data_IF_620219746948
#
_entry.id   IF_620219746948
#
_cell.length_a   1.000
_cell.length_b   1.000
_cell.length_c   1.000
_cell.angle_alpha   90.00
_cell.angle_beta   90.00
_cell.angle_gamma   90.00
#
_symmetry.space_group_name_H-M   'P 1'
#
loop_
_entity.id
_entity.type
_entity.pdbx_description
1 polymer ?
#
# COMPACT_ATOMS: atom_id res chain seq x y z
N UNK A 1 6.17 16.76 14.29
CA UNK A 1 4.82 15.74 13.92
C UNK A 1 5.25 14.86 14.38
N UNK A 2 4.34 14.08 15.53
CA UNK A 2 3.86 13.08 15.79
C UNK A 2 3.14 11.48 15.27
N UNK A 3 3.35 10.62 14.43
CA UNK A 3 2.09 10.06 13.68
C UNK A 3 2.30 9.11 14.73
N UNK A 4 0.74 8.44 14.87
CA UNK A 4 0.29 8.13 15.64
C UNK A 4 -0.71 6.94 15.02
N UNK A 5 -1.06 7.23 14.12
CA UNK A 5 -1.52 5.71 12.99
C UNK A 5 -1.34 6.24 11.99
N UNK A 6 -0.90 5.07 11.24
CA UNK A 6 -1.07 4.15 10.27
C UNK A 6 -2.05 3.30 9.85
N UNK A 7 -3.33 3.67 9.04
CA UNK A 7 -4.21 2.48 8.49
C UNK A 7 -3.50 2.44 7.12
N UNK A 8 -3.14 1.36 6.59
CA UNK A 8 -2.43 1.01 5.68
C UNK A 8 -3.44 -0.68 5.02
N UNK A 9 -3.37 -0.44 3.96
CA UNK A 9 -3.94 -1.46 3.00
C UNK A 9 -4.97 -1.79 3.07
N UNK A 10 -6.09 -1.14 1.90
CA UNK A 10 -7.04 -2.11 1.29
C UNK A 10 -5.99 -1.99 -0.07
N UNK A 11 -6.63 -3.33 -0.29
CA UNK A 11 -6.42 -3.46 -1.86
C UNK A 11 -6.85 -3.64 -2.64
N UNK A 12 -7.94 -3.07 -3.89
CA UNK A 12 -8.99 -2.69 -4.34
C UNK A 12 -8.63 -3.61 -5.49
N UNK A 13 -7.92 -3.79 -6.12
CA UNK A 13 -7.73 -4.79 -7.31
C UNK A 13 -5.98 -5.34 -7.27
N UNK A 14 -5.96 -6.43 -8.10
CA UNK A 14 -4.63 -6.60 -8.52
C UNK A 14 -4.98 -7.16 -9.96
N UNK A 15 -4.80 -6.48 -10.97
CA UNK A 15 -4.92 -7.05 -12.51
C UNK A 15 -3.72 -6.75 -12.89
N UNK A 16 -3.51 -7.16 -14.31
CA UNK A 16 -2.29 -7.03 -15.14
C UNK A 16 -1.35 -7.07 -15.13
N UNK A 17 -0.74 -7.83 -13.88
CA UNK A 17 0.26 -8.41 -13.00
C UNK A 17 0.81 -7.07 -12.25
N UNK A 18 -0.44 -5.86 -12.12
CA UNK A 18 -0.02 -4.97 -10.92
C UNK A 18 -0.80 -5.07 -9.72
N UNK A 19 -0.62 -4.38 -8.61
CA UNK A 19 -1.21 -4.11 -7.44
C UNK A 19 -1.19 -2.82 -7.02
N UNK A 20 -1.98 -1.92 -6.58
CA UNK A 20 -2.40 -1.25 -6.02
C UNK A 20 -2.93 -0.82 -5.03
N UNK A 21 -2.35 0.05 -3.97
CA UNK A 21 -2.72 -0.06 -2.60
C UNK A 21 -2.77 1.72 -2.08
N UNK A 22 -3.64 1.82 -1.22
CA UNK A 22 -4.07 2.88 -0.45
C UNK A 22 -3.35 2.71 1.15
N UNK A 23 -3.40 3.92 1.74
CA UNK A 23 -2.70 4.88 2.98
C UNK A 23 -3.48 5.90 3.58
N UNK A 24 -3.37 6.20 4.67
CA UNK A 24 -3.42 7.37 5.72
C UNK A 24 -2.76 7.29 6.50
N UNK A 25 -1.84 8.77 6.88
CA UNK A 25 -0.95 9.31 7.91
C UNK A 25 -2.21 9.79 8.99
N UNK A 26 -2.20 9.80 10.02
CA UNK A 26 -2.91 10.43 11.50
C UNK A 26 -2.06 10.93 12.30
N UNK A 27 -2.14 12.26 12.70
CA UNK A 27 -1.72 12.56 14.16
C UNK A 27 -2.67 12.43 15.37
N UNK A 28 -2.02 12.57 16.58
CA UNK A 28 -2.70 11.94 17.70
C UNK A 28 -4.43 12.51 17.95
N UNK A 29 -3.91 13.67 17.81
CA UNK A 29 -5.65 14.13 17.48
C UNK A 29 -6.62 13.75 16.73
N UNK A 30 -6.10 12.96 15.57
CA UNK A 30 -6.79 12.22 14.31
C UNK A 30 -7.05 13.49 13.51
N UNK A 31 -6.20 14.35 13.03
CA UNK A 31 -5.85 14.92 11.88
C UNK A 31 -5.22 14.06 11.07
N UNK A 32 -5.47 14.20 9.80
CA UNK A 32 -5.16 13.89 8.56
C UNK A 32 -3.51 14.42 8.12
N UNK A 33 -2.69 13.55 8.29
CA UNK A 33 -1.16 14.77 7.93
C UNK A 33 -0.96 14.28 6.61
N UNK A 34 -1.00 12.98 6.07
CA UNK A 34 -0.87 12.94 4.41
C UNK A 34 -1.69 11.41 4.01
N UNK A 35 -2.32 11.33 2.85
CA UNK A 35 -2.37 10.07 2.12
C UNK A 35 -1.30 9.42 0.89
N UNK A 36 -1.19 8.27 0.88
CA UNK A 36 -0.56 7.51 -0.18
C UNK A 36 -1.53 6.49 -1.50
N UNK A 37 -1.01 6.73 -2.39
CA UNK A 37 -1.11 5.66 -3.21
C UNK A 37 0.41 5.24 -3.42
N UNK A 38 0.13 3.92 -3.88
CA UNK A 38 1.12 3.18 -4.90
C UNK A 38 0.83 1.64 -5.78
N UNK A 39 1.15 1.95 -6.91
CA UNK A 39 1.33 1.07 -7.93
C UNK A 39 2.41 0.18 -8.11
N UNK A 40 2.50 -1.07 -7.55
CA UNK A 40 3.36 -1.96 -8.03
C UNK A 40 3.39 -2.87 -9.01
N UNK A 41 4.46 -3.12 -9.59
CA UNK A 41 4.57 -4.76 -10.69
C UNK A 41 5.18 -5.60 -9.72
N UNK A 42 3.73 -6.75 -9.97
CA UNK A 42 3.38 -7.91 -9.30
C UNK A 42 4.23 -9.35 -10.17
N UNK A 43 5.99 -9.67 -10.29
CA UNK A 43 6.26 -10.80 -11.17
C UNK A 43 5.77 -12.04 -10.21
N UNK A 44 5.08 -13.27 -10.71
CA UNK A 44 5.09 -14.45 -10.85
C UNK A 44 6.84 -14.60 -10.86
N UNK A 45 7.54 -15.41 -10.57
CA UNK A 45 8.99 -16.32 -10.80
C UNK A 45 8.68 -17.58 -10.94
N UNK A 46 8.70 -17.83 -12.25
CA UNK A 46 8.77 -18.97 -12.08
C UNK A 46 9.60 -20.34 -11.37
N UNK A 47 9.10 -21.17 -10.84
CA UNK A 47 10.44 -22.01 -10.08
C UNK A 47 11.88 -22.33 -11.04
N UNK A 48 12.65 -22.74 -10.71
CA UNK A 48 13.65 -23.26 -11.67
C UNK A 48 13.31 -24.53 -12.61
N UNK A 49 13.92 -24.83 -13.25
CA UNK A 49 13.55 -25.84 -14.03
C UNK A 49 14.75 -26.76 -13.66
N UNK A 50 14.43 -28.16 -13.09
CA UNK A 50 15.17 -28.89 -12.84
C UNK A 50 16.06 -29.38 -14.46
#
# INVERSE_FOLDING_TARGET
>A
LEISSASLCDSPSTQGSRGFTRGSLFARDGTLIASVAQEGLIRLKRPPAE
#
